data_IF_866517601245
#
_entry.id   IF_866517601245
#
_cell.length_a   1.000
_cell.length_b   1.000
_cell.length_c   1.000
_cell.angle_alpha   90.00
_cell.angle_beta   90.00
_cell.angle_gamma   90.00
#
_symmetry.space_group_name_H-M   'P 1'
#
loop_
_entity.id
_entity.type
_entity.pdbx_description
1 polymer ?
#
# COMPACT_ATOMS: atom_id res chain seq x y z
N UNK A 1 -13.39 -64.31 3.53
CA UNK A 1 -13.79 -63.40 2.31
C UNK A 1 -14.59 -62.41 2.99
N UNK A 2 -13.36 -61.02 3.34
CA UNK A 2 -14.23 -59.26 3.13
C UNK A 2 -12.87 -58.54 2.78
N UNK A 3 -13.32 -57.65 1.83
CA UNK A 3 -12.78 -56.76 0.91
C UNK A 3 -11.61 -55.59 1.32
N UNK A 4 -10.52 -55.37 1.25
CA UNK A 4 -10.11 -54.18 1.31
C UNK A 4 -10.97 -53.29 0.93
N UNK A 5 -11.14 -51.31 1.64
CA UNK A 5 -10.35 -50.58 1.11
C UNK A 5 -9.97 -49.61 1.29
N UNK A 6 -8.90 -49.53 1.76
CA UNK A 6 -8.71 -47.94 2.33
C UNK A 6 -8.52 -47.13 1.51
N UNK A 7 -9.25 -46.25 1.59
CA UNK A 7 -9.15 -44.67 0.55
C UNK A 7 -7.87 -43.72 1.00
N UNK A 8 -7.41 -44.18 0.20
CA UNK A 8 -6.74 -42.76 -0.63
C UNK A 8 -7.34 -41.88 -0.64
N UNK A 9 -6.72 -40.84 0.42
CA UNK A 9 -7.75 -39.33 0.06
C UNK A 9 -6.27 -38.35 0.63
N UNK A 10 -5.22 -38.71 -0.65
CA UNK A 10 -4.76 -37.32 -1.51
C UNK A 10 -4.87 -37.07 -2.50
N UNK A 11 -5.52 -36.00 -2.89
CA UNK A 11 -4.95 -34.80 -4.15
C UNK A 11 -6.48 -33.73 -3.70
N UNK A 12 -5.64 -32.32 -3.43
CA UNK A 12 -6.22 -31.45 -3.71
C UNK A 12 -5.86 -29.77 -3.16
N UNK A 13 -4.73 -29.86 -2.89
CA UNK A 13 -4.17 -28.58 -2.55
C UNK A 13 -3.66 -27.97 -3.60
N UNK A 14 -2.97 -27.99 -5.00
CA UNK A 14 -2.33 -28.03 -5.61
C UNK A 14 -2.61 -25.75 -5.90
N UNK A 15 -4.34 -25.65 -6.07
CA UNK A 15 -4.64 -25.06 -6.54
C UNK A 15 -4.51 -23.98 -5.82
N UNK A 16 -4.18 -23.63 -4.01
CA UNK A 16 -3.79 -22.08 -3.35
C UNK A 16 -2.31 -21.78 -3.85
N UNK A 17 -1.41 -22.71 -4.35
CA UNK A 17 0.01 -22.06 -4.47
C UNK A 17 0.32 -21.39 -5.99
N UNK A 18 -0.76 -21.71 -7.02
CA UNK A 18 -0.62 -21.17 -8.04
C UNK A 18 -1.32 -19.98 -8.16
N UNK A 19 -2.00 -19.64 -7.19
CA UNK A 19 -2.79 -18.33 -6.97
C UNK A 19 -2.00 -17.30 -6.09
N UNK A 20 -1.79 -17.53 -5.44
CA UNK A 20 -0.52 -16.64 -4.47
C UNK A 20 0.40 -16.42 -5.28
N UNK A 21 1.48 -17.13 -6.40
CA UNK A 21 2.28 -17.01 -6.54
C UNK A 21 2.17 -15.48 -7.88
N UNK A 22 0.91 -16.32 -8.04
CA UNK A 22 -0.05 -14.96 -9.83
C UNK A 22 -0.60 -13.69 -8.68
N UNK A 23 -0.99 -13.59 -7.69
CA UNK A 23 -1.45 -12.41 -6.85
C UNK A 23 0.20 -11.90 -6.51
N UNK A 24 0.98 -12.38 -6.30
CA UNK A 24 1.94 -11.76 -5.60
C UNK A 24 2.81 -11.07 -6.89
N UNK A 25 3.06 -11.91 -7.82
CA UNK A 25 3.43 -11.36 -8.88
C UNK A 25 3.02 -10.01 -9.36
N UNK A 26 1.65 -9.95 -9.55
CA UNK A 26 0.28 -9.07 -9.91
C UNK A 26 0.47 -7.52 -8.49
N UNK A 27 0.48 -7.88 -7.62
CA UNK A 27 1.04 -6.98 -6.47
C UNK A 27 2.64 -6.45 -7.09
N UNK A 28 3.78 -7.23 -6.82
CA UNK A 28 4.92 -6.52 -7.34
C UNK A 28 4.67 -5.66 -9.27
N UNK A 29 4.49 -6.14 -9.79
CA UNK A 29 4.55 -5.51 -10.99
C UNK A 29 3.45 -3.95 -11.00
N UNK A 30 2.42 -3.97 -9.82
CA UNK A 30 1.63 -2.79 -9.76
C UNK A 30 2.95 -1.67 -9.29
N UNK A 31 2.97 -2.37 -7.80
CA UNK A 31 4.09 -1.42 -7.16
C UNK A 31 5.05 -1.16 -7.85
N UNK A 32 5.71 -1.75 -8.51
CA UNK A 32 6.89 -1.29 -9.38
C UNK A 32 6.38 -0.35 -10.49
N UNK A 33 5.18 -0.50 -10.94
CA UNK A 33 4.94 0.69 -11.90
C UNK A 33 4.39 2.16 -10.55
N UNK A 34 4.00 2.24 -9.65
CA UNK A 34 4.33 2.54 -8.49
C UNK A 34 5.21 3.45 -8.11
N UNK A 35 6.33 2.83 -8.09
CA UNK A 35 7.81 3.20 -7.68
C UNK A 35 8.01 3.90 -8.89
N UNK A 36 7.71 3.88 -10.01
CA UNK A 36 8.64 4.56 -10.88
C UNK A 36 7.89 6.09 -11.10
N UNK A 37 6.42 6.51 -10.35
CA UNK A 37 6.31 7.70 -9.83
C UNK A 37 6.35 8.17 -8.53
N UNK A 38 6.64 7.49 -7.57
CA UNK A 38 6.78 7.91 -5.68
C UNK A 38 8.28 8.09 -6.41
N UNK A 39 8.41 8.95 -5.33
CA UNK A 39 9.82 9.45 -4.57
C UNK A 39 10.72 8.35 -4.25
N UNK A 40 10.23 7.78 -2.91
CA UNK A 40 10.25 6.14 -2.59
C UNK A 40 9.59 5.57 -2.73
N UNK A 41 10.38 4.31 -2.40
CA UNK A 41 9.65 2.98 -1.89
C UNK A 41 10.24 2.18 -1.52
N UNK A 42 9.32 1.55 -0.21
CA UNK A 42 9.72 0.89 0.91
C UNK A 42 9.10 -0.28 0.88
N UNK A 43 9.46 -1.42 1.32
CA UNK A 43 9.16 -2.65 1.75
C UNK A 43 9.36 -3.31 3.00
N UNK A 44 8.08 -3.36 3.48
CA UNK A 44 7.84 -3.87 5.22
C UNK A 44 7.62 -5.27 5.40
N UNK A 45 8.24 -6.76 6.47
CA UNK A 45 7.28 -7.80 6.17
C UNK A 45 6.69 -7.63 7.65
N UNK A 46 5.43 -7.34 8.12
CA UNK A 46 5.02 -8.28 8.89
C UNK A 46 3.99 -9.40 9.13
N UNK A 47 3.37 -9.61 10.11
CA UNK A 47 2.56 -11.03 10.22
C UNK A 47 1.72 -10.96 9.09
N UNK A 48 1.23 -12.02 8.27
CA UNK A 48 -0.04 -11.91 7.79
C UNK A 48 -1.21 -12.04 8.61
N UNK A 49 -1.96 -11.31 7.73
CA UNK A 49 -3.12 -10.94 8.97
C UNK A 49 -4.55 -10.58 7.75
N UNK A 50 -6.04 -10.35 8.50
CA UNK A 50 -7.07 -10.14 7.73
C UNK A 50 -7.05 -8.88 8.51
N UNK A 51 -7.17 -8.28 9.64
CA UNK A 51 -6.74 -7.17 10.38
C UNK A 51 -5.91 -5.72 9.63
N UNK A 52 -6.60 -5.12 9.34
CA UNK A 52 -5.70 -3.74 8.53
C UNK A 52 -5.12 -3.46 9.48
N UNK A 53 -6.34 -2.98 10.57
CA UNK A 53 -5.55 -1.77 11.69
C UNK A 53 -4.62 -2.76 12.50
N UNK A 54 -4.38 -3.86 12.58
CA UNK A 54 -3.25 -4.60 12.83
C UNK A 54 -2.03 -4.66 12.35
N UNK A 55 -2.39 -4.70 11.16
CA UNK A 55 -1.25 -4.81 10.36
C UNK A 55 -0.40 -3.41 9.94
N UNK A 56 -1.07 -2.52 9.81
CA UNK A 56 -0.43 -1.60 10.11
C UNK A 56 0.31 -0.83 11.33
N UNK A 57 -0.49 -1.38 12.36
CA UNK A 57 0.42 -0.97 13.47
C UNK A 57 1.34 -2.00 13.55
N UNK A 58 1.69 -3.10 13.11
CA UNK A 58 2.81 -4.08 13.40
C UNK A 58 3.76 -3.25 12.66
N UNK A 59 3.67 -2.84 11.21
CA UNK A 59 4.21 -1.79 10.28
C UNK A 59 4.99 -1.04 10.67
N UNK A 60 3.91 -0.12 11.44
CA UNK A 60 4.74 1.32 12.10
C UNK A 60 5.63 1.02 13.13
N UNK A 61 5.26 0.04 13.99
CA UNK A 61 6.48 -0.32 14.59
C UNK A 61 7.59 -0.79 14.61
N UNK A 62 7.36 -1.58 13.77
CA UNK A 62 8.59 -2.27 12.62
C UNK A 62 9.69 -1.52 12.12
N UNK A 63 8.72 -0.34 11.39
CA UNK A 63 9.35 0.54 10.25
C UNK A 63 10.37 2.00 11.48
N UNK A 64 9.67 1.93 12.89
CA UNK A 64 9.67 2.70 13.92
C UNK A 64 9.40 3.92 13.37
N UNK A 65 8.21 3.95 12.79
CA UNK A 65 7.12 5.35 12.52
C UNK A 65 6.08 5.66 13.73
N UNK A 66 6.12 4.73 14.95
CA UNK A 66 5.82 5.28 16.49
C UNK A 66 6.72 4.45 17.33
N UNK A 67 6.82 4.91 18.37
CA UNK A 67 7.38 4.20 19.47
C UNK A 67 6.57 3.02 20.63
N UNK A 68 5.41 3.34 20.05
CA UNK A 68 4.56 2.08 21.07
C UNK A 68 3.46 2.00 20.30
N UNK A 69 2.22 1.02 20.98
CA UNK A 69 0.98 0.54 20.44
C UNK A 69 0.50 1.37 21.32
N UNK A 70 0.32 2.20 22.44
CA UNK A 70 -0.40 3.45 22.62
C UNK A 70 -0.62 4.17 22.15
N UNK A 71 0.89 4.77 21.60
CA UNK A 71 0.64 5.67 20.37
C UNK A 71 0.08 5.61 19.06
N UNK A 72 -0.13 4.68 18.74
CA UNK A 72 -0.70 4.08 17.47
C UNK A 72 -2.09 4.24 17.74
N UNK A 73 -2.42 3.76 18.47
CA UNK A 73 -3.92 3.79 19.26
C UNK A 73 -4.53 5.16 19.41
N UNK A 74 -3.68 6.30 19.97
CA UNK A 74 -4.07 6.89 19.66
C UNK A 74 -4.23 8.01 18.50
N UNK A 75 -3.53 7.55 17.48
CA UNK A 75 -3.20 8.38 16.18
C UNK A 75 -4.47 7.54 15.62
N UNK A 76 -4.62 6.45 15.97
CA UNK A 76 -5.56 5.95 14.69
C UNK A 76 -7.52 6.14 14.42
N UNK A 77 -7.34 6.84 13.06
CA UNK A 77 -8.69 7.25 12.62
C UNK A 77 -9.35 6.46 12.16
N UNK A 78 -9.42 5.42 11.42
CA UNK A 78 -9.95 4.44 11.11
C UNK A 78 -10.22 4.49 10.00
N UNK A 79 -11.62 4.11 8.81
CA UNK A 79 -11.68 4.40 7.58
C UNK A 79 -12.23 5.90 7.18
N UNK A 80 -11.28 7.00 7.09
CA UNK A 80 -11.54 8.03 7.61
C UNK A 80 -10.40 8.73 6.39
N UNK A 81 -10.54 9.78 5.41
CA UNK A 81 -10.34 10.66 4.74
C UNK A 81 -8.87 11.69 5.00
N UNK A 82 -9.35 12.08 6.89
CA UNK A 82 -8.34 12.73 7.76
C UNK A 82 -6.71 12.17 7.70
N UNK A 83 -6.77 11.09 7.54
CA UNK A 83 -5.39 10.36 7.28
C UNK A 83 -4.04 11.06 6.56
N UNK A 84 -4.97 11.63 5.03
CA UNK A 84 -4.01 12.43 4.01
C UNK A 84 -4.22 13.97 4.25
N UNK A 85 -5.24 14.23 4.54
CA UNK A 85 -5.72 15.83 4.33
C UNK A 85 -4.80 16.50 5.58
N UNK A 86 -3.17 16.24 4.88
CA UNK A 86 -2.60 17.59 5.63
C UNK A 86 -2.14 17.10 7.18
N UNK A 87 -2.90 16.12 8.06
CA UNK A 87 -2.93 15.80 9.13
C UNK A 87 -1.38 14.78 9.34
N UNK A 88 -0.74 14.79 9.43
CA UNK A 88 0.49 14.18 9.44
C UNK A 88 0.93 13.36 10.45
N UNK A 89 0.34 13.33 11.29
CA UNK A 89 0.42 12.80 12.27
C UNK A 89 -0.83 11.38 12.82
N UNK A 90 -1.85 11.29 11.80
CA UNK A 90 -2.84 10.12 11.79
C UNK A 90 -2.66 9.15 10.69
N UNK A 91 -3.21 7.81 10.94
CA UNK A 91 -2.99 6.29 10.90
C UNK A 91 -4.61 6.27 10.20
N UNK A 92 -4.52 5.39 9.32
CA UNK A 92 -6.12 5.22 8.63
C UNK A 92 -5.84 4.03 7.26
N UNK A 93 -6.98 3.30 7.71
CA UNK A 93 -7.38 2.32 6.22
C UNK A 93 -8.02 3.06 5.31
N UNK A 94 -7.87 2.54 3.85
CA UNK A 94 -8.17 3.18 2.99
C UNK A 94 -8.94 2.15 2.11
N UNK A 95 -10.12 2.01 1.27
CA UNK A 95 -10.38 1.32 0.28
C UNK A 95 -9.31 1.51 -1.06
N UNK A 96 -9.26 1.21 -2.09
CA UNK A 96 -8.99 1.11 -3.62
C UNK A 96 -8.77 2.42 -4.11
N UNK A 97 -10.39 2.67 -3.60
CA UNK A 97 -10.81 3.94 -4.69
C UNK A 97 -9.70 5.35 -4.21
N UNK A 98 -9.92 5.52 -2.11
CA UNK A 98 -9.25 6.54 -1.34
C UNK A 98 -8.07 6.06 -1.85
N UNK A 99 -7.35 5.00 -1.69
CA UNK A 99 -5.95 4.77 -2.17
C UNK A 99 -5.13 5.56 -3.66
N UNK A 100 -6.56 5.49 -4.71
CA UNK A 100 -6.18 5.50 -6.03
C UNK A 100 -6.73 7.20 -5.70
N UNK A 101 -7.46 8.02 -5.30
CA UNK A 101 -8.16 8.84 -5.45
C UNK A 101 -6.48 9.82 -4.63
N UNK A 102 -5.96 9.22 -3.43
CA UNK A 102 -4.83 9.48 -2.94
C UNK A 102 -3.46 10.37 -4.10
N UNK A 103 -3.45 9.14 -4.52
CA UNK A 103 -2.24 8.90 -5.73
C UNK A 103 -2.16 10.17 -6.65
N UNK A 104 -3.59 10.64 -7.27
CA UNK A 104 -4.09 11.07 -8.20
C UNK A 104 -4.21 12.71 -7.92
N UNK A 105 -4.88 12.90 -6.53
CA UNK A 105 -4.59 14.04 -6.17
C UNK A 105 -3.06 14.78 -5.97
N UNK A 106 -1.84 13.84 -5.50
CA UNK A 106 -0.88 14.44 -5.56
C UNK A 106 -0.44 14.68 -6.71
N UNK A 107 -0.21 13.40 -7.73
CA UNK A 107 -0.47 13.72 -8.99
C UNK A 107 -0.50 15.47 -9.54
N UNK A 108 -1.86 15.51 -9.32
CA UNK A 108 -2.66 16.67 -10.00
C UNK A 108 -1.94 18.16 -9.39
N UNK A 109 -1.64 17.86 -8.12
CA UNK A 109 -1.04 18.93 -7.22
C UNK A 109 0.21 19.32 -7.97
N UNK A 110 1.42 18.04 -7.75
CA UNK A 110 2.32 18.28 -8.38
C UNK A 110 1.92 19.32 -10.10
N UNK A 111 1.41 18.70 -10.71
CA UNK A 111 0.96 19.78 -12.23
C UNK A 111 0.87 20.97 -11.82
N UNK A 112 -0.42 20.88 -10.70
CA UNK A 112 -0.32 22.73 -10.72
C UNK A 112 0.45 23.44 -10.05
N UNK A 113 1.48 23.00 -9.45
CA UNK A 113 2.44 23.59 -8.57
C UNK A 113 3.86 24.43 -9.50
N UNK A 114 3.78 23.06 -11.07
CA UNK A 114 4.80 22.87 -11.84
C UNK A 114 4.69 24.44 -12.58
N UNK A 115 5.22 24.85 -13.42
CA UNK A 115 5.52 25.74 -14.49
C UNK A 115 4.36 25.35 -15.88
N UNK A 116 3.90 24.07 -15.75
CA UNK A 116 2.58 23.69 -16.87
C UNK A 116 3.27 23.51 -17.91
N UNK A 117 4.20 23.16 -18.42
CA UNK A 117 5.25 23.13 -19.76
C UNK A 117 4.42 21.91 -20.60
N UNK A 118 4.82 21.82 -21.84
CA UNK A 118 4.10 21.05 -22.35
C UNK A 118 5.25 19.37 -21.78
N UNK A 119 6.40 19.08 -21.28
CA UNK A 119 6.31 18.75 -20.59
C UNK A 119 6.55 18.12 -19.98
N UNK A 120 5.64 18.92 -18.82
CA UNK A 120 4.97 18.66 -17.14
C UNK A 120 3.65 18.35 -18.02
N UNK A 121 3.01 18.44 -18.75
CA UNK A 121 1.82 17.68 -19.02
C UNK A 121 1.98 16.66 -19.42
N UNK A 122 2.90 16.16 -20.21
CA UNK A 122 3.22 14.99 -20.75
C UNK A 122 4.01 13.77 -19.46
N UNK A 123 4.82 14.25 -18.69
CA UNK A 123 5.24 14.00 -17.40
C UNK A 123 3.67 13.28 -16.68
N UNK A 124 3.05 14.41 -16.45
CA UNK A 124 1.91 13.91 -15.73
C UNK A 124 1.34 12.92 -16.07
N UNK A 125 0.42 13.29 -17.73
CA UNK A 125 -0.30 12.26 -18.21
C UNK A 125 0.32 11.01 -18.08
N UNK A 126 1.62 10.61 -18.35
CA UNK A 126 2.24 9.51 -18.08
C UNK A 126 2.36 8.48 -16.59
N UNK A 127 2.92 9.79 -15.88
CA UNK A 127 2.43 9.42 -14.25
C UNK A 127 0.87 8.83 -14.16
N UNK A 128 0.21 9.60 -14.21
CA UNK A 128 -1.48 9.52 -14.40
C UNK A 128 -1.82 7.72 -14.92
N UNK A 129 -1.17 7.25 -15.97
CA UNK A 129 -1.38 6.54 -16.94
C UNK A 129 -0.82 4.97 -15.95
N UNK A 130 0.12 5.47 -15.42
CA UNK A 130 1.14 4.41 -14.85
C UNK A 130 0.11 4.29 -13.39
N UNK A 131 -0.46 5.65 -12.80
CA UNK A 131 -0.95 4.95 -11.65
C UNK A 131 -2.20 4.35 -11.62
N UNK A 132 -3.12 4.48 -12.73
CA UNK A 132 -4.36 3.75 -13.60
C UNK A 132 -4.11 2.72 -13.71
N UNK A 133 -2.93 1.99 -14.38
CA UNK A 133 -2.70 1.06 -14.90
C UNK A 133 -2.93 0.17 -13.09
N UNK A 134 -1.47 0.42 -12.40
CA UNK A 134 -0.97 -0.37 -11.18
C UNK A 134 -2.55 -0.45 -10.24
N UNK A 135 -3.53 0.52 -9.96
CA UNK A 135 -4.72 -0.04 -9.42
C UNK A 135 -5.35 -0.55 -10.28
N UNK A 136 -5.84 -0.52 -11.29
CA UNK A 136 -6.60 -1.75 -12.24
C UNK A 136 -5.90 -3.46 -11.90
N UNK A 137 -4.48 -3.53 -11.58
CA UNK A 137 -4.23 -4.55 -11.35
C UNK A 137 -4.24 -5.41 -10.19
N UNK A 138 -4.11 -4.15 -8.86
CA UNK A 138 -4.89 -4.39 -7.54
C UNK A 138 -6.51 -4.95 -7.70
N UNK A 139 -7.13 -4.35 -8.57
CA UNK A 139 -8.26 -4.16 -8.42
C UNK A 139 -9.23 -5.75 -8.13
N UNK A 140 -8.43 -6.57 -8.18
CA UNK A 140 -8.91 -8.09 -8.63
C UNK A 140 -8.28 -9.04 -7.38
N UNK A 141 -7.67 -8.50 -6.73
CA UNK A 141 -6.72 -9.18 -5.74
C UNK A 141 -7.45 -8.67 -4.32
N UNK A 142 -8.19 -9.69 -3.76
CA UNK A 142 -8.87 -9.60 -2.26
C UNK A 142 -8.13 -9.38 -1.03
N UNK A 143 -7.09 -9.89 -1.31
CA UNK A 143 -5.77 -10.13 -0.02
C UNK A 143 -5.37 -8.48 0.15
N UNK A 144 -4.97 -7.87 -1.14
CA UNK A 144 -4.65 -6.67 -0.91
C UNK A 144 -5.47 -5.78 -0.47
N UNK A 145 -5.19 -5.46 0.85
CA UNK A 145 -5.73 -3.81 1.58
C UNK A 145 -4.86 -2.70 1.47
N UNK A 146 -5.44 -1.56 1.93
CA UNK A 146 -4.85 -0.15 2.11
C UNK A 146 -4.45 0.55 3.01
N UNK A 147 -3.93 1.07 3.62
CA UNK A 147 -3.83 1.93 4.42
C UNK A 147 -2.99 3.51 3.89
N UNK A 148 -2.82 4.28 4.98
CA UNK A 148 -2.46 5.70 4.51
C UNK A 148 -1.91 6.32 6.52
N UNK A 149 -1.16 6.56 6.32
CA UNK A 149 -0.47 7.09 7.51
C UNK A 149 0.99 7.71 7.19
N UNK A 150 1.40 8.24 8.37
CA UNK A 150 2.63 8.99 8.11
C UNK A 150 3.92 8.01 8.16
N UNK A 151 4.63 8.79 7.01
CA UNK A 151 6.35 7.93 7.42
C UNK A 151 7.55 9.30 7.08
N UNK A 152 8.11 9.15 7.62
CA UNK A 152 9.89 9.67 7.73
C UNK A 152 10.07 10.51 9.02
N UNK A 153 11.30 10.58 8.87
CA UNK A 153 11.94 11.51 10.29
C UNK A 153 11.59 12.87 10.53
N UNK A 154 11.00 13.38 11.76
CA UNK A 154 10.59 14.36 11.88
C UNK A 154 12.16 15.85 11.91
N UNK A 155 13.02 15.58 11.16
CA UNK A 155 14.69 15.71 11.27
C UNK A 155 14.30 17.34 10.56
N UNK A 156 13.21 18.01 9.67
CA UNK A 156 13.28 19.07 9.22
C UNK A 156 11.70 19.71 9.44
N UNK A 157 10.95 18.92 10.36
CA UNK A 157 9.55 19.06 11.01
C UNK A 157 8.40 19.20 9.64
N UNK A 158 8.50 18.19 8.75
CA UNK A 158 7.93 17.91 7.85
C UNK A 158 7.65 16.00 8.08
N UNK A 159 6.21 15.92 8.18
CA UNK A 159 5.70 14.44 7.91
C UNK A 159 5.76 13.99 6.83
N UNK A 160 5.49 13.33 5.80
CA UNK A 160 4.37 13.18 4.94
C UNK A 160 3.68 11.95 4.95
N UNK A 161 2.82 12.21 4.59
CA UNK A 161 1.47 11.18 3.93
C UNK A 161 2.17 9.94 3.21
N UNK A 162 1.75 8.84 3.38
CA UNK A 162 2.39 8.05 2.50
C UNK A 162 1.15 6.56 2.53
N UNK A 163 0.88 5.84 1.04
CA UNK A 163 0.19 5.08 0.77
C UNK A 163 0.91 3.86 1.21
N UNK A 164 -0.33 2.76 1.98
CA UNK A 164 0.81 1.52 2.37
C UNK A 164 -0.53 0.46 1.31
N UNK A 165 0.48 0.08 0.21
CA UNK A 165 0.22 -1.26 -0.50
C UNK A 165 0.15 -2.81 0.29
N UNK A 166 -1.13 -3.10 1.11
CA UNK A 166 -1.25 -4.68 2.19
C UNK A 166 -0.94 -5.66 1.37
N UNK A 167 -0.22 -6.64 1.04
CA UNK A 167 -0.99 -7.93 0.86
C UNK A 167 -0.54 -8.44 2.29
N UNK A 168 -1.97 -9.05 2.34
CA UNK A 168 -2.51 -9.49 3.42
C UNK A 168 -2.08 -10.86 4.09
N UNK A 169 -2.15 -11.29 2.35
CA UNK A 169 -1.49 -13.01 2.85
C UNK A 169 -0.16 -13.32 3.60
N UNK A 170 0.52 -12.38 2.23
CA UNK A 170 2.10 -12.53 2.66
C UNK A 170 3.08 -11.67 4.11
N UNK A 171 1.52 -10.99 4.21
CA UNK A 171 2.35 -10.08 5.06
C UNK A 171 3.58 -8.55 4.55
N UNK A 172 3.67 -8.91 3.20
CA UNK A 172 4.19 -7.71 2.29
C UNK A 172 3.44 -6.40 2.89
N UNK A 173 3.77 -5.36 3.45
CA UNK A 173 3.71 -3.87 3.48
C UNK A 173 4.23 -2.99 2.45
N UNK A 174 3.66 -2.88 1.58
CA UNK A 174 4.78 -1.79 0.49
C UNK A 174 4.01 -0.47 0.91
N UNK A 175 5.33 0.63 0.78
CA UNK A 175 4.96 2.12 1.30
C UNK A 175 5.26 2.47 0.10
N UNK A 176 4.44 3.70 -0.81
CA UNK A 176 4.46 4.14 -1.50
C UNK A 176 4.59 5.79 -1.20
N UNK A 177 5.79 6.57 -1.23
CA UNK A 177 5.72 7.88 -0.67
C UNK A 177 6.04 8.85 -2.08
N UNK A 178 4.82 10.06 -2.60
CA UNK A 178 4.65 10.18 -3.61
C UNK A 178 5.26 11.96 -3.33
N UNK A 179 5.48 12.02 -2.34
CA UNK A 179 5.50 13.50 -2.11
C UNK A 179 6.97 13.44 -1.19
N UNK A 180 7.53 13.97 -1.67
CA UNK A 180 9.29 14.62 -0.90
C UNK A 180 9.71 15.68 -1.45
N UNK A 181 9.76 16.73 0.08
CA UNK A 181 10.90 17.90 -0.07
C UNK A 181 11.96 17.70 0.42
N UNK A 182 12.55 17.92 -0.25
CA UNK A 182 14.30 18.57 -0.08
C UNK A 182 14.13 19.23 0.92
N UNK A 183 15.06 18.45 2.33
CA UNK A 183 15.63 19.35 2.65
C UNK A 183 16.98 19.95 1.79
#
# INVERSE_FOLDING_TARGET
MKTLMFTLTLLLSASSFAKSDYNSRTIEQAVAQLSQIAQETRVTQVQPSTDVKGMVREFALAAGEVESAEEFEASWQGDNAAAWQGDSTNWGSSDLKGASEYVLSVLEQNLEYSEQTTEDKVAFSEAYLKAQNAFSLLRHIKTVKYGVGPVGAVQCGFQFAALLVIDSETGKVYTIIMEGSGC
#
